data_IF_464775170949
#
_entry.id   IF_464775170949
#
_cell.length_a   1.000
_cell.length_b   1.000
_cell.length_c   1.000
_cell.angle_alpha   90.00
_cell.angle_beta   90.00
_cell.angle_gamma   90.00
#
_symmetry.space_group_name_H-M   'P 1'
#
loop_
_entity.id
_entity.type
_entity.pdbx_description
1 polymer ?
#
# COMPACT_ATOMS: atom_id res chain seq x y z
N UNK A 1 12.46 -8.76 -35.49
CA UNK A 1 12.32 -9.61 -33.75
C UNK A 1 13.14 -8.77 -32.67
N UNK A 2 12.26 -7.66 -32.81
CA UNK A 2 12.35 -6.78 -31.42
C UNK A 2 12.02 -7.20 -29.99
N UNK A 3 13.07 -6.67 -29.10
CA UNK A 3 12.90 -7.38 -27.59
C UNK A 3 11.90 -6.63 -27.05
N UNK A 4 10.83 -6.31 -27.65
CA UNK A 4 9.31 -5.24 -27.29
C UNK A 4 8.36 -5.65 -26.55
N UNK A 5 8.37 -6.87 -26.71
CA UNK A 5 7.14 -7.56 -26.43
C UNK A 5 7.41 -7.79 -24.59
N UNK A 6 7.93 -7.77 -24.01
CA UNK A 6 8.49 -7.92 -22.49
C UNK A 6 7.95 -7.15 -21.50
N UNK A 7 8.37 -6.04 -21.25
CA UNK A 7 8.28 -4.92 -20.32
C UNK A 7 7.39 -4.03 -19.91
N UNK A 8 5.69 -4.17 -19.49
CA UNK A 8 5.45 -3.86 -18.65
C UNK A 8 6.20 -3.64 -17.46
N UNK A 9 6.53 -2.03 -17.28
CA UNK A 9 7.48 -2.18 -15.83
C UNK A 9 6.96 -2.66 -14.66
N UNK A 10 7.57 -3.81 -13.75
CA UNK A 10 6.65 -3.77 -12.68
C UNK A 10 5.93 -2.86 -11.82
N UNK A 11 4.93 -2.95 -11.56
CA UNK A 11 3.71 -2.40 -10.85
C UNK A 11 3.79 -2.24 -9.24
N UNK A 12 4.29 -1.54 -8.37
CA UNK A 12 3.60 -1.50 -7.14
C UNK A 12 1.77 -0.94 -7.13
N UNK A 13 1.02 -1.96 -6.90
CA UNK A 13 -0.23 -1.69 -6.29
C UNK A 13 -0.13 -1.40 -4.80
N UNK A 14 -1.68 -0.67 -4.26
CA UNK A 14 -2.00 -0.99 -3.07
C UNK A 14 -3.49 -1.95 -3.18
N UNK A 15 -3.28 -2.78 -2.25
CA UNK A 15 -4.53 -4.05 -1.52
C UNK A 15 -5.44 -2.57 -0.91
N UNK A 16 -6.86 -3.75 -0.81
CA UNK A 16 -8.20 -3.05 -0.64
C UNK A 16 -7.64 -2.22 1.04
N UNK A 17 -7.02 -3.36 1.69
CA UNK A 17 -6.71 -2.70 2.98
C UNK A 17 -5.42 -1.84 3.03
N UNK A 18 -5.04 -1.46 2.02
CA UNK A 18 -3.84 -0.46 2.19
C UNK A 18 -2.65 -0.85 2.10
N UNK A 19 -2.42 -2.76 1.83
CA UNK A 19 -0.74 -3.09 1.96
C UNK A 19 -0.51 -2.82 0.31
N UNK A 20 0.96 -2.75 0.47
CA UNK A 20 1.41 -3.04 -1.08
C UNK A 20 1.91 -4.50 -1.89
N UNK A 21 1.46 -4.37 -2.92
CA UNK A 21 1.42 -5.66 -3.91
C UNK A 21 3.08 -5.36 -4.82
N UNK A 22 3.79 -5.86 -5.60
CA UNK A 22 4.41 -6.08 -6.61
C UNK A 22 3.33 -7.00 -7.96
N UNK A 23 3.17 -6.23 -8.65
CA UNK A 23 2.38 -7.03 -10.00
C UNK A 23 3.32 -6.76 -11.31
N UNK A 24 3.55 -7.82 -11.76
CA UNK A 24 5.09 -8.36 -13.20
C UNK A 24 4.48 -9.34 -14.06
N UNK A 25 5.45 -9.29 -14.96
CA UNK A 25 5.17 -10.29 -15.82
C UNK A 25 5.50 -11.93 -15.38
N UNK A 26 5.05 -13.17 -15.41
CA UNK A 26 5.18 -14.14 -15.41
C UNK A 26 6.91 -14.74 -15.93
N UNK A 27 8.30 -15.32 -15.15
CA UNK A 27 9.11 -15.67 -15.90
C UNK A 27 9.00 -17.14 -15.54
N UNK A 28 10.33 -17.49 -16.31
CA UNK A 28 10.57 -19.09 -16.42
C UNK A 28 11.04 -19.31 -14.94
N UNK A 29 11.55 -18.21 -13.92
CA UNK A 29 12.41 -18.75 -13.31
C UNK A 29 11.24 -18.73 -11.75
N UNK A 30 10.10 -18.15 -12.01
CA UNK A 30 8.69 -18.71 -11.10
C UNK A 30 7.79 -19.94 -10.81
N UNK A 31 8.37 -20.75 -11.60
CA UNK A 31 8.16 -21.65 -11.99
C UNK A 31 7.54 -22.82 -10.64
N UNK A 32 8.44 -22.47 -9.77
CA UNK A 32 8.69 -23.45 -8.14
C UNK A 32 7.53 -22.38 -7.26
N UNK A 33 7.51 -21.02 -7.60
CA UNK A 33 6.99 -20.29 -6.75
C UNK A 33 5.19 -20.27 -7.07
N UNK A 34 4.57 -20.26 -8.26
CA UNK A 34 3.72 -20.67 -8.54
C UNK A 34 3.28 -22.13 -8.80
N UNK A 35 3.70 -23.04 -8.53
CA UNK A 35 3.83 -24.64 -7.82
C UNK A 35 3.48 -24.30 -6.39
N UNK A 36 4.27 -23.69 -5.55
CA UNK A 36 3.73 -23.49 -4.21
C UNK A 36 2.35 -22.97 -4.14
N UNK A 37 1.85 -21.74 -4.83
CA UNK A 37 1.08 -21.62 -4.60
C UNK A 37 -0.28 -22.31 -4.75
N UNK A 38 -0.01 -22.97 -5.88
CA UNK A 38 -1.77 -24.30 -6.17
C UNK A 38 -1.43 -25.20 -5.08
N UNK A 39 0.02 -25.34 -4.44
CA UNK A 39 -0.02 -26.48 -3.30
C UNK A 39 -0.35 -26.24 -2.25
N UNK A 40 -0.06 -25.34 -1.71
CA UNK A 40 -0.81 -24.59 -0.56
C UNK A 40 -2.38 -24.43 -0.87
N UNK A 41 -3.25 -24.40 -1.83
CA UNK A 41 -4.56 -23.75 -2.02
C UNK A 41 -5.50 -25.33 -1.14
N UNK A 42 -6.43 -24.98 -0.82
CA UNK A 42 -7.42 -25.80 -0.53
C UNK A 42 -8.08 -26.79 -1.53
N UNK A 43 -8.24 -27.82 -1.05
CA UNK A 43 -9.34 -28.88 -2.43
C UNK A 43 -9.97 -28.26 -2.88
N UNK A 44 -11.25 -27.48 -2.05
CA UNK A 44 -12.40 -26.44 -2.69
C UNK A 44 -11.66 -25.46 -3.51
N UNK A 45 -10.58 -24.80 -3.70
CA UNK A 45 -10.07 -23.80 -3.85
C UNK A 45 -9.95 -24.11 -5.41
N UNK A 46 -8.62 -25.52 -5.19
CA UNK A 46 -8.46 -26.46 -6.70
C UNK A 46 -9.11 -26.90 -7.23
N UNK A 47 -10.30 -27.36 -6.70
CA UNK A 47 -11.91 -28.11 -7.49
C UNK A 47 -12.75 -26.38 -8.19
N UNK A 48 -12.64 -25.42 -7.62
CA UNK A 48 -13.00 -23.73 -7.95
C UNK A 48 -12.50 -23.45 -9.69
N UNK A 49 -10.79 -23.67 -9.13
CA UNK A 49 -10.40 -23.34 -10.39
C UNK A 49 -9.86 -24.41 -11.09
N UNK A 50 -9.82 -25.38 -11.46
CA UNK A 50 -9.40 -26.70 -12.45
C UNK A 50 -10.65 -27.66 -12.65
N UNK A 51 -12.15 -27.25 -11.89
CA UNK A 51 -13.35 -28.08 -12.23
C UNK A 51 -13.31 -29.47 -11.50
N UNK A 52 -11.80 -30.04 -10.79
CA UNK A 52 -11.63 -30.85 -10.32
C UNK A 52 -10.37 -30.74 -9.39
N UNK A 53 -10.14 -31.48 -7.97
CA UNK A 53 -9.49 -31.23 -6.84
C UNK A 53 -7.66 -32.14 -7.62
N UNK A 54 -7.31 -31.56 -8.87
CA UNK A 54 -6.06 -32.02 -9.45
C UNK A 54 -4.51 -31.51 -8.85
N UNK A 55 -4.17 -31.82 -8.75
CA UNK A 55 -2.43 -31.52 -8.71
C UNK A 55 -1.96 -31.67 -10.33
N UNK A 56 -2.62 -32.62 -10.78
CA UNK A 56 -1.77 -32.58 -12.43
C UNK A 56 -2.46 -31.36 -12.86
N UNK A 57 -3.67 -30.76 -12.99
CA UNK A 57 -3.73 -29.59 -13.31
C UNK A 57 -3.27 -28.88 -12.80
N UNK A 58 -2.86 -28.13 -11.72
CA UNK A 58 -1.82 -27.64 -10.91
C UNK A 58 -0.70 -27.13 -11.45
N UNK A 59 -0.09 -28.65 -11.92
CA UNK A 59 1.54 -28.39 -12.13
C UNK A 59 1.23 -27.81 -13.41
N UNK A 60 0.72 -28.83 -14.68
CA UNK A 60 0.20 -28.03 -15.95
C UNK A 60 0.06 -26.50 -16.01
N UNK A 61 -0.56 -25.86 -14.79
CA UNK A 61 -1.03 -24.84 -15.17
C UNK A 61 0.32 -23.71 -14.84
N UNK A 62 1.24 -24.38 -13.86
CA UNK A 62 2.43 -23.70 -13.13
C UNK A 62 3.29 -24.29 -14.67
N UNK A 63 3.46 -25.02 -15.48
CA UNK A 63 4.28 -25.29 -16.47
C UNK A 63 3.77 -23.79 -17.92
N UNK A 64 2.56 -24.23 -18.10
CA UNK A 64 1.99 -23.30 -18.93
C UNK A 64 2.44 -21.70 -18.51
N UNK A 65 1.94 -21.20 -17.38
CA UNK A 65 2.62 -19.91 -16.99
C UNK A 65 3.83 -19.25 -17.09
N UNK A 66 4.96 -21.01 -16.32
CA UNK A 66 6.36 -20.04 -16.31
C UNK A 66 6.98 -20.43 -17.81
N UNK A 67 6.28 -21.67 -18.97
CA UNK A 67 6.64 -21.30 -20.40
C UNK A 67 7.08 -19.80 -20.48
N UNK A 68 8.03 -20.16 -21.88
CA UNK A 68 8.80 -19.00 -22.65
C UNK A 68 7.15 -18.12 -23.36
N UNK A 69 7.87 -16.65 -23.94
CA UNK A 69 6.71 -15.90 -23.77
C UNK A 69 6.22 -16.05 -25.67
N UNK A 70 5.11 -16.22 -25.36
CA UNK A 70 4.21 -16.52 -26.98
C UNK A 70 3.17 -15.47 -27.13
N UNK A 71 3.06 -15.27 -28.60
CA UNK A 71 1.71 -14.65 -29.26
C UNK A 71 0.64 -15.10 -28.22
N UNK A 72 -0.44 -13.90 -28.39
CA UNK A 72 -1.36 -14.44 -27.82
C UNK A 72 -1.73 -14.84 -26.69
N UNK A 73 -0.39 -14.91 -25.28
CA UNK A 73 -0.49 -15.49 -23.98
C UNK A 73 -0.16 -14.45 -23.12
N UNK A 74 -0.78 -14.39 -21.93
CA UNK A 74 0.06 -13.10 -21.07
C UNK A 74 -0.23 -13.66 -19.89
N UNK A 75 0.57 -13.66 -18.97
CA UNK A 75 0.73 -13.80 -17.49
C UNK A 75 1.01 -12.81 -16.54
N UNK A 76 0.44 -12.42 -15.69
CA UNK A 76 0.54 -11.71 -14.64
C UNK A 76 0.94 -12.46 -13.44
N UNK A 77 1.65 -11.80 -12.36
CA UNK A 77 1.75 -12.51 -10.85
C UNK A 77 1.62 -11.28 -10.01
N UNK A 78 1.42 -11.60 -8.69
CA UNK A 78 1.47 -10.47 -7.08
C UNK A 78 2.36 -11.36 -6.94
N UNK A 79 2.97 -10.18 -6.12
CA UNK A 79 3.79 -10.82 -5.17
C UNK A 79 4.45 -9.94 -4.19
N UNK A 80 3.90 -10.41 -2.99
CA UNK A 80 4.74 -9.53 -1.38
C UNK A 80 5.37 -10.11 -0.69
N UNK A 81 6.57 -9.48 -0.31
CA UNK A 81 7.86 -10.00 0.33
C UNK A 81 8.15 -11.25 -0.10
N UNK A 82 8.45 -10.77 -1.46
CA UNK A 82 8.88 -12.24 -2.22
C UNK A 82 8.28 -13.09 -2.76
N UNK A 83 6.76 -13.66 -2.07
CA UNK A 83 6.23 -14.40 -2.23
C UNK A 83 5.15 -14.20 -3.34
N UNK A 84 4.71 -15.30 -3.84
CA UNK A 84 3.78 -15.31 -5.12
C UNK A 84 2.38 -15.20 -3.74
N UNK A 85 1.45 -14.37 -4.49
CA UNK A 85 -0.30 -14.26 -3.86
C UNK A 85 -0.94 -14.53 -4.74
N UNK A 86 -0.64 -14.64 -5.95
CA UNK A 86 -1.84 -14.65 -7.18
C UNK A 86 -1.12 -14.63 -8.35
N UNK A 87 -1.87 -15.28 -9.07
CA UNK A 87 -1.79 -15.31 -11.06
C UNK A 87 -3.01 -14.79 -11.53
N UNK A 88 -2.86 -13.81 -12.59
CA UNK A 88 -3.71 -13.82 -13.26
C UNK A 88 -3.43 -14.09 -15.14
N UNK A 89 -3.78 -14.81 -16.26
CA UNK A 89 -3.63 -15.42 -17.54
C UNK A 89 -4.26 -15.32 -18.16
N UNK A 90 -4.58 -14.55 -19.40
CA UNK A 90 -5.23 -14.82 -20.71
C UNK A 90 -4.40 -15.86 -21.73
N UNK A 91 -5.06 -16.42 -23.02
CA UNK A 91 -4.91 -17.18 -24.22
C UNK A 91 -5.84 -16.75 -25.22
N UNK A 92 -5.40 -15.96 -26.47
CA UNK A 92 -6.19 -15.82 -27.52
C UNK A 92 -6.29 -17.00 -28.03
N UNK A 93 -7.51 -17.38 -28.78
CA UNK A 93 -7.89 -18.77 -29.23
C UNK A 93 -7.56 -18.64 -30.96
N UNK A 94 -9.19 -18.64 -31.28
CA UNK A 94 -9.56 -18.65 -32.23
C UNK A 94 -9.51 -17.34 -32.80
N UNK A 95 -9.70 -16.31 -32.30
CA UNK A 95 -10.18 -14.87 -33.20
C UNK A 95 -8.99 -14.41 -31.74
N UNK A 96 -8.18 -13.45 -32.66
CA UNK A 96 -7.19 -12.38 -31.97
C UNK A 96 -8.09 -11.21 -31.15
N UNK A 97 -9.32 -11.27 -31.06
CA UNK A 97 -9.88 -10.30 -30.54
C UNK A 97 -10.51 -10.60 -28.97
N UNK A 98 -10.33 -12.02 -28.88
CA UNK A 98 -10.96 -12.48 -27.83
C UNK A 98 -9.92 -13.70 -27.26
N UNK A 99 -10.08 -13.50 -25.64
CA UNK A 99 -8.73 -14.37 -24.83
C UNK A 99 -10.07 -14.69 -23.76
N UNK A 100 -9.07 -16.80 -23.45
CA UNK A 100 -9.84 -17.11 -22.21
C UNK A 100 -8.73 -16.55 -21.23
N UNK A 101 -9.31 -16.22 -20.34
CA UNK A 101 -8.56 -15.90 -18.72
C UNK A 101 -9.15 -16.50 -17.63
N UNK A 102 -7.95 -16.82 -17.22
CA UNK A 102 -7.75 -17.26 -15.92
C UNK A 102 -7.33 -16.43 -13.83
N UNK A 103 -7.83 -17.08 -13.33
CA UNK A 103 -7.34 -16.04 -12.30
C UNK A 103 -6.91 -17.72 -10.76
N UNK A 104 -6.06 -17.24 -9.84
CA UNK A 104 -5.99 -18.27 -8.76
C UNK A 104 -5.25 -17.04 -7.76
N UNK A 105 -5.70 -17.00 -6.41
CA UNK A 105 -5.65 -16.28 -5.43
C UNK A 105 -5.43 -16.96 -3.89
N UNK A 106 -4.15 -16.78 -3.29
CA UNK A 106 -4.15 -17.54 -2.63
C UNK A 106 -5.06 -17.45 -0.93
N UNK A 107 -5.57 -18.46 -0.26
CA UNK A 107 -6.54 -18.98 -0.09
C UNK A 107 -6.87 -17.78 1.20
N UNK A 108 -5.48 -17.31 2.21
CA UNK A 108 -5.46 -16.45 3.09
C UNK A 108 -5.83 -15.01 2.93
N UNK A 109 -5.80 -14.56 1.15
CA UNK A 109 -5.45 -13.34 0.98
C UNK A 109 -6.92 -13.33 -0.65
N UNK A 110 -7.63 -14.42 -0.04
CA UNK A 110 -9.24 -13.69 -1.18
C UNK A 110 -9.89 -12.15 -0.37
N UNK A 111 -10.55 -11.63 -0.84
CA UNK A 111 -11.35 -10.27 -0.44
C UNK A 111 -10.45 -9.30 -0.02
N UNK A 112 -9.20 -9.04 0.21
CA UNK A 112 -8.01 -8.15 -0.08
C UNK A 112 -8.27 -7.29 -1.20
N UNK A 113 -8.68 -7.92 -2.52
CA UNK A 113 -8.40 -7.05 -3.62
C UNK A 113 -7.19 -7.69 -4.78
N UNK A 114 -6.68 -8.42 -4.19
CA UNK A 114 -5.61 -9.15 -4.94
C UNK A 114 -6.12 -9.19 -6.54
N UNK A 115 -7.06 -10.06 -6.62
CA UNK A 115 -7.74 -10.54 -8.00
C UNK A 115 -8.09 -9.80 -8.92
N UNK A 116 -9.19 -8.60 -7.86
CA UNK A 116 -9.61 -7.34 -9.14
C UNK A 116 -8.10 -6.96 -9.47
N UNK A 117 -7.50 -6.56 -8.53
CA UNK A 117 -6.17 -5.58 -9.72
C UNK A 117 -5.54 -6.29 -10.36
N UNK A 118 -5.39 -7.31 -9.93
CA UNK A 118 -4.55 -8.51 -11.02
C UNK A 118 -5.25 -8.67 -12.43
N UNK A 119 -6.89 -8.51 -12.40
CA UNK A 119 -7.95 -8.99 -13.53
C UNK A 119 -7.23 -7.22 -14.16
N UNK A 120 -7.91 -6.72 -13.92
CA UNK A 120 -7.59 -4.28 -14.02
C UNK A 120 -5.99 -4.29 -14.78
N UNK A 121 -5.23 -5.16 -14.12
CA UNK A 121 -3.88 -4.92 -14.76
C UNK A 121 -4.03 -5.81 -16.06
N UNK A 122 -4.20 -7.48 -15.84
CA UNK A 122 -4.45 -8.16 -17.18
C UNK A 122 -5.61 -7.24 -18.25
N UNK A 123 -6.51 -6.64 -17.85
CA UNK A 123 -7.06 -6.40 -19.06
C UNK A 123 -7.03 -4.58 -19.86
N UNK A 124 -5.91 -4.21 -18.88
CA UNK A 124 -5.28 -2.95 -19.65
C UNK A 124 -4.09 -3.65 -20.83
N UNK A 125 -3.49 -4.62 -20.19
CA UNK A 125 -2.63 -5.82 -21.10
C UNK A 125 -3.38 -5.90 -22.44
N UNK A 126 -4.22 -6.92 -22.02
CA UNK A 126 -5.12 -7.34 -23.01
C UNK A 126 -5.25 -6.45 -24.21
N UNK A 127 -6.27 -4.78 -23.45
CA UNK A 127 -6.63 -4.15 -24.59
C UNK A 127 -4.93 -3.63 -25.26
N UNK A 128 -3.90 -3.20 -24.87
CA UNK A 128 -2.69 -2.92 -25.77
C UNK A 128 -2.42 -4.24 -26.76
N UNK A 129 -2.59 -5.81 -26.38
CA UNK A 129 -2.62 -6.50 -27.26
C UNK A 129 -3.58 -6.52 -28.26
N UNK A 130 -4.88 -5.74 -28.49
CA UNK A 130 -5.60 -5.73 -29.50
C UNK A 130 -7.17 -6.73 -28.98
N UNK A 131 -7.01 -7.12 -27.76
CA UNK A 131 -8.07 -7.81 -27.15
C UNK A 131 -9.24 -6.90 -26.87
N UNK A 132 -10.30 -7.41 -27.01
CA UNK A 132 -11.31 -6.75 -26.87
C UNK A 132 -12.40 -7.30 -25.82
N UNK A 133 -12.11 -8.67 -26.06
CA UNK A 133 -13.15 -9.69 -24.91
C UNK A 133 -12.38 -10.48 -24.13
N UNK A 134 -12.99 -10.56 -23.05
CA UNK A 134 -12.60 -12.10 -22.32
C UNK A 134 -13.21 -13.09 -21.81
N UNK A 135 -13.16 -14.16 -22.01
CA UNK A 135 -14.06 -15.40 -21.71
C UNK A 135 -13.67 -16.29 -20.12
N UNK A 136 -14.62 -16.27 -19.51
CA UNK A 136 -13.80 -17.01 -18.71
C UNK A 136 -14.95 -17.90 -18.28
N UNK A 137 -14.49 -19.75 -18.38
CA UNK A 137 -15.99 -20.17 -17.93
C UNK A 137 -15.63 -20.27 -16.34
N UNK A 138 -16.75 -20.43 -15.07
CA UNK A 138 -16.52 -20.90 -13.89
C UNK A 138 -17.29 -22.05 -13.52
N UNK A 139 -17.65 -22.51 -12.08
CA UNK A 139 -18.57 -23.33 -11.47
C UNK A 139 -19.49 -21.87 -11.23
N UNK A 140 -20.85 -22.45 -11.11
CA UNK A 140 -21.61 -21.86 -10.67
C UNK A 140 -22.00 -21.40 -9.20
N UNK A 141 -21.20 -22.00 -8.10
CA UNK A 141 -21.26 -21.85 -6.74
C UNK A 141 -19.37 -21.29 -6.65
N UNK A 142 -18.93 -20.91 -7.65
CA UNK A 142 -17.70 -19.87 -7.65
C UNK A 142 -18.21 -18.51 -7.19
N UNK A 143 -18.83 -18.04 -6.35
CA UNK A 143 -19.33 -16.62 -5.95
C UNK A 143 -18.30 -15.75 -5.95
N UNK A 144 -17.22 -16.23 -5.51
CA UNK A 144 -16.08 -15.41 -5.70
C UNK A 144 -15.47 -14.72 -6.88
N UNK A 145 -15.15 -15.25 -7.51
CA UNK A 145 -15.02 -15.26 -9.37
C UNK A 145 -16.28 -14.22 -9.60
N UNK A 146 -17.32 -15.03 -9.41
CA UNK A 146 -18.58 -14.41 -9.97
C UNK A 146 -18.86 -12.95 -9.99
N UNK A 147 -18.68 -12.40 -8.18
CA UNK A 147 -18.18 -11.46 -7.30
C UNK A 147 -17.35 -10.38 -8.51
N UNK A 148 -16.24 -10.96 -8.20
CA UNK A 148 -15.25 -10.45 -9.07
C UNK A 148 -15.76 -9.28 -10.19
N UNK A 149 -15.74 -10.45 -11.27
CA UNK A 149 -16.79 -10.07 -12.17
C UNK A 149 -17.51 -8.48 -12.29
N UNK A 150 -18.52 -8.98 -11.78
CA UNK A 150 -19.57 -7.72 -11.43
C UNK A 150 -18.96 -6.88 -11.07
N UNK A 151 -17.83 -6.85 -9.53
CA UNK A 151 -17.16 -5.65 -8.89
C UNK A 151 -16.47 -4.73 -10.28
N UNK A 152 -15.96 -5.59 -10.84
CA UNK A 152 -14.74 -4.57 -11.68
C UNK A 152 -14.97 -3.75 -12.70
N UNK A 153 -16.53 -3.56 -12.81
CA UNK A 153 -17.15 -2.31 -13.15
C UNK A 153 -17.01 -2.24 -14.97
N UNK A 154 -16.59 -3.76 -15.42
CA UNK A 154 -16.97 -3.53 -17.00
C UNK A 154 -17.97 -4.65 -17.26
N UNK A 155 -18.57 -4.56 -18.45
CA UNK A 155 -19.79 -5.43 -19.30
C UNK A 155 -19.66 -6.73 -18.80
N UNK A 156 -20.60 -7.61 -18.42
CA UNK A 156 -20.62 -9.16 -18.28
C UNK A 156 -21.58 -9.67 -18.58
N UNK A 157 -21.32 -10.33 -19.59
CA UNK A 157 -22.69 -11.40 -19.61
C UNK A 157 -22.43 -12.83 -19.46
N UNK A 158 -23.31 -13.26 -19.06
CA UNK A 158 -23.53 -14.52 -18.24
C UNK A 158 -24.28 -15.73 -18.85
N UNK A 159 -23.34 -16.99 -19.15
CA UNK A 159 -24.74 -18.02 -20.08
C UNK A 159 -23.80 -19.17 -18.76
N UNK A 160 -25.60 -19.20 -18.62
CA UNK A 160 -25.39 -21.06 -17.46
C UNK A 160 -24.97 -21.95 -18.41
N UNK A 161 -24.67 -23.32 -18.45
CA UNK A 161 -24.22 -24.05 -19.40
C UNK A 161 -24.29 -25.54 -17.90
N UNK A 162 -25.38 -25.51 -17.50
CA UNK A 162 -25.23 -26.59 -16.03
C UNK A 162 -24.81 -26.36 -15.13
N UNK A 163 -23.57 -26.83 -14.74
CA UNK A 163 -22.89 -26.78 -13.25
C UNK A 163 -22.12 -25.41 -13.69
N UNK A 164 -21.86 -24.93 -15.19
CA UNK A 164 -20.82 -24.17 -14.89
C UNK A 164 -21.61 -22.81 -15.71
N UNK A 165 -20.93 -21.34 -15.73
CA UNK A 165 -21.31 -20.58 -16.07
C UNK A 165 -20.45 -19.69 -16.97
N UNK A 166 -20.03 -19.84 -18.08
CA UNK A 166 -19.50 -18.63 -19.32
C UNK A 166 -20.03 -17.45 -18.58
N UNK A 167 -18.48 -16.82 -18.48
CA UNK A 167 -19.09 -15.34 -18.75
C UNK A 167 -18.20 -15.06 -19.62
N UNK A 168 -18.36 -13.84 -20.26
CA UNK A 168 -18.23 -12.57 -21.59
C UNK A 168 -18.30 -11.22 -20.95
N UNK A 169 -16.65 -11.37 -20.87
CA UNK A 169 -16.32 -9.51 -20.26
C UNK A 169 -15.89 -8.63 -21.20
N UNK A 170 -16.56 -7.86 -21.49
CA UNK A 170 -16.40 -6.39 -22.98
C UNK A 170 -15.05 -5.85 -21.99
N UNK A 171 -13.94 -5.50 -22.36
CA UNK A 171 -12.78 -4.47 -22.47
C UNK A 171 -13.42 -3.25 -22.31
N UNK A 172 -14.02 -2.66 -23.12
CA UNK A 172 -13.76 -1.12 -23.06
C UNK A 172 -13.68 -0.42 -22.11
N UNK A 173 -13.27 0.93 -22.30
CA UNK A 173 -13.23 1.95 -21.00
C UNK A 173 -14.26 2.61 -21.02
N UNK A 174 -15.33 1.88 -20.55
CA UNK A 174 -16.51 3.19 -20.26
C UNK A 174 -17.01 3.75 -19.00
N UNK A 175 -17.27 4.76 -18.72
CA UNK A 175 -17.89 5.69 -17.47
C UNK A 175 -17.74 4.93 -16.14
N UNK A 176 -18.15 3.63 -16.33
CA UNK A 176 -18.39 2.80 -15.38
C UNK A 176 -17.57 1.97 -14.85
N UNK A 177 -16.30 1.39 -15.08
CA UNK A 177 -15.43 0.88 -15.25
C UNK A 177 -14.20 1.97 -14.84
N UNK A 178 -14.05 3.17 -15.00
CA UNK A 178 -13.36 4.04 -14.72
C UNK A 178 -13.43 4.38 -13.57
N UNK A 179 -14.82 5.06 -12.83
CA UNK A 179 -14.98 5.03 -11.86
C UNK A 179 -15.10 4.45 -11.05
N UNK A 180 -15.09 2.85 -11.21
CA UNK A 180 -14.98 1.97 -10.45
C UNK A 180 -13.26 1.33 -9.76
N UNK A 181 -12.61 1.93 -10.99
CA UNK A 181 -11.36 1.74 -11.07
C UNK A 181 -10.68 2.48 -9.79
N UNK A 182 -10.78 4.57 -9.95
CA UNK A 182 -10.68 5.33 -9.40
C UNK A 182 -11.32 5.03 -7.48
N UNK A 183 -12.56 4.67 -7.74
CA UNK A 183 -13.53 4.78 -6.15
C UNK A 183 -12.06 3.52 -5.21
N UNK A 184 -11.57 2.00 -5.90
CA UNK A 184 -11.02 1.04 -5.56
C UNK A 184 -9.32 2.28 -5.23
N UNK A 185 -8.69 2.67 -5.84
CA UNK A 185 -7.24 3.17 -5.41
C UNK A 185 -8.07 4.69 -4.89
N UNK A 186 -8.83 5.27 -4.85
CA UNK A 186 -9.29 5.79 -3.43
C UNK A 186 -9.13 5.12 -2.42
N UNK A 187 -9.86 4.17 -1.97
CA UNK A 187 -10.21 3.42 -0.92
C UNK A 187 -8.63 2.69 -0.17
N UNK A 188 -8.23 2.13 -1.15
CA UNK A 188 -7.01 1.64 -1.38
C UNK A 188 -5.52 3.12 -0.64
N UNK A 189 -5.48 4.00 -1.25
CA UNK A 189 -4.62 4.88 -1.00
C UNK A 189 -5.01 5.54 0.76
N UNK A 190 -6.58 5.70 0.74
CA UNK A 190 -6.56 5.73 2.20
C UNK A 190 -6.41 4.96 3.11
N UNK A 191 -6.58 3.52 3.01
CA UNK A 191 -6.04 2.45 4.10
C UNK A 191 -4.70 2.32 4.04
N UNK A 192 -4.07 2.54 3.39
CA UNK A 192 -2.46 2.50 3.06
C UNK A 192 -1.61 3.52 4.19
N UNK A 193 -2.68 4.82 4.50
CA UNK A 193 -1.79 6.19 5.11
C UNK A 193 -2.83 5.40 6.87
N UNK A 194 -3.50 4.65 7.26
CA UNK A 194 -3.72 3.73 8.23
C UNK A 194 -2.72 3.67 9.09
N UNK A 195 -1.83 3.14 9.23
CA UNK A 195 -0.31 2.69 9.86
C UNK A 195 0.27 3.68 10.56
N UNK A 196 0.06 5.09 9.37
CA UNK A 196 0.95 6.55 10.01
C UNK A 196 0.03 7.17 10.65
N UNK A 197 -1.56 7.00 10.82
CA UNK A 197 -2.41 8.15 11.28
C UNK A 197 -3.19 7.49 12.28
N UNK A 198 -3.33 6.41 12.01
CA UNK A 198 -3.85 6.14 13.49
C UNK A 198 -3.56 4.55 13.47
N UNK A 199 -1.98 4.50 14.11
CA UNK A 199 -1.18 3.36 14.19
C UNK A 199 -1.63 2.87 15.79
N UNK A 200 -1.69 1.45 15.98
CA UNK A 200 -2.10 0.55 16.55
C UNK A 200 -0.68 0.16 17.98
N UNK A 201 0.36 0.80 17.40
CA UNK A 201 1.49 0.57 17.95
C UNK A 201 2.70 1.21 17.67
N UNK A 202 3.27 2.22 18.33
CA UNK A 202 4.44 3.25 17.45
C UNK A 202 6.08 2.73 18.28
N UNK A 203 6.69 2.72 17.81
CA UNK A 203 8.17 2.63 18.04
C UNK A 203 9.45 3.64 17.35
N UNK A 204 9.94 4.37 18.58
CA UNK A 204 10.57 5.49 18.24
C UNK A 204 12.55 4.85 18.59
N UNK A 205 12.61 4.94 17.08
CA UNK A 205 13.87 4.51 16.88
C UNK A 205 14.70 5.54 17.04
N UNK A 206 16.08 5.74 18.10
CA UNK A 206 16.97 6.67 18.70
C UNK A 206 16.62 7.39 19.75
N UNK A 207 15.38 7.34 20.83
CA UNK A 207 14.90 7.86 21.63
C UNK A 207 16.14 7.10 22.87
N UNK A 208 16.89 8.66 23.80
CA UNK A 208 17.66 7.93 24.46
C UNK A 208 17.16 8.78 25.57
N UNK A 209 18.68 8.92 26.39
CA UNK A 209 18.40 9.52 27.80
C UNK A 209 19.15 11.30 27.81
N UNK A 210 19.55 11.22 26.26
CA UNK A 210 20.22 12.95 26.09
C UNK A 210 19.20 13.89 26.00
N UNK A 211 19.04 14.64 27.28
CA UNK A 211 18.25 16.25 26.86
C UNK A 211 18.74 16.46 25.68
N UNK A 212 17.49 17.30 25.07
CA UNK A 212 17.41 18.04 24.17
C UNK A 212 17.57 17.44 22.45
N UNK A 213 17.42 15.62 22.41
CA UNK A 213 17.53 14.92 21.41
C UNK A 213 16.25 14.95 20.91
N UNK A 214 16.40 14.85 19.67
CA UNK A 214 14.66 14.47 19.06
C UNK A 214 14.02 13.78 19.07
N UNK A 215 14.87 12.27 19.22
CA UNK A 215 14.17 10.87 19.75
C UNK A 215 13.76 11.10 20.94
N UNK A 216 14.33 11.78 21.84
CA UNK A 216 13.62 11.96 23.64
C UNK A 216 12.64 12.63 23.27
N UNK A 217 12.60 13.93 22.72
CA UNK A 217 11.50 14.84 22.40
C UNK A 217 10.39 14.12 21.72
N UNK A 218 10.19 13.44 20.95
CA UNK A 218 8.78 12.33 20.15
C UNK A 218 8.54 11.73 21.01
N UNK A 219 9.67 11.00 21.88
CA UNK A 219 9.02 10.00 22.31
C UNK A 219 8.10 10.58 23.72
N UNK A 220 8.78 11.65 24.50
CA UNK A 220 8.07 12.57 25.46
C UNK A 220 6.97 12.95 24.46
N UNK A 221 6.69 13.44 23.73
CA UNK A 221 5.34 14.18 23.16
C UNK A 221 4.57 12.84 23.17
N UNK A 222 4.72 11.81 22.52
CA UNK A 222 3.93 11.03 22.66
C UNK A 222 3.74 10.14 23.84
N UNK A 223 4.40 10.09 25.08
CA UNK A 223 3.96 9.64 25.92
C UNK A 223 3.43 10.86 26.78
N UNK A 224 3.97 11.77 26.75
CA UNK A 224 2.76 13.06 27.71
C UNK A 224 1.82 13.81 27.15
N UNK A 225 1.37 13.58 26.32
CA UNK A 225 0.50 13.58 25.08
C UNK A 225 -1.13 12.58 25.69
N UNK A 226 -0.12 11.65 26.09
CA UNK A 226 -1.32 10.61 26.39
C UNK A 226 -1.71 9.72 25.36
N UNK A 227 -0.91 9.43 24.26
CA UNK A 227 -1.10 8.11 23.32
C UNK A 227 -1.22 7.08 24.13
N UNK A 228 -2.73 6.91 23.28
CA UNK A 228 -3.81 5.54 24.16
C UNK A 228 -3.76 3.98 23.60
N UNK A 229 -1.78 3.82 22.52
CA UNK A 229 -1.79 2.57 22.39
C UNK A 229 -0.72 2.00 22.45
N UNK A 230 -0.12 1.11 21.92
CA UNK A 230 1.25 0.88 22.54
C UNK A 230 2.30 1.39 22.16
N UNK A 231 3.10 1.97 22.85
CA UNK A 231 4.36 2.51 22.91
C UNK A 231 5.89 2.53 22.86
N UNK A 232 6.79 2.12 22.34
CA UNK A 232 7.99 1.05 23.10
C UNK A 232 9.17 2.47 22.34
N UNK A 233 9.98 2.51 23.18
CA UNK A 233 11.28 3.21 22.75
C UNK A 233 12.25 1.85 22.14
N UNK A 234 13.20 2.31 20.93
CA UNK A 234 14.43 1.49 20.90
C UNK A 234 15.38 2.00 20.67
N UNK A 235 16.35 1.69 21.49
CA UNK A 235 17.73 1.61 21.99
C UNK A 235 18.40 1.00 22.10
N UNK A 236 19.71 0.62 21.73
CA UNK A 236 20.39 -0.56 22.18
C UNK A 236 20.77 -0.12 23.84
N UNK A 237 21.26 0.71 24.16
CA UNK A 237 21.82 1.24 25.44
C UNK A 237 21.43 1.04 26.77
N UNK A 238 19.72 1.13 26.63
CA UNK A 238 19.15 1.37 27.85
C UNK A 238 17.55 0.48 28.21
N UNK A 239 17.28 0.46 29.17
CA UNK A 239 16.08 -0.46 29.11
C UNK A 239 14.97 0.39 29.15
N UNK A 240 15.07 1.42 29.94
CA UNK A 240 13.82 2.56 29.73
C UNK A 240 13.96 3.98 29.30
N UNK A 241 13.20 4.30 28.67
CA UNK A 241 12.99 6.28 27.94
C UNK A 241 11.95 6.75 28.75
N UNK A 242 12.15 7.83 29.87
CA UNK A 242 10.67 8.15 30.32
C UNK A 242 9.76 7.68 30.86
N UNK A 243 10.18 6.12 31.34
CA UNK A 243 8.86 5.20 31.71
C UNK A 243 8.57 4.11 30.52
N UNK A 244 8.80 4.77 29.49
CA UNK A 244 8.61 3.36 28.43
C UNK A 244 10.09 2.56 28.30
N UNK A 245 9.12 1.28 28.23
CA UNK A 245 10.35 0.04 27.84
C UNK A 245 11.00 0.29 26.81
N UNK A 246 11.97 0.28 26.85
CA UNK A 246 13.36 0.34 25.38
C UNK A 246 13.52 -0.88 25.16
N UNK A 247 13.74 -1.44 24.18
CA UNK A 247 14.09 -2.44 23.26
C UNK A 247 15.38 -2.12 22.09
N UNK A 248 16.39 -3.45 21.90
CA UNK A 248 17.84 -3.09 21.33
C UNK A 248 17.75 -2.59 20.35
N UNK A 249 16.45 -3.57 19.59
CA UNK A 249 15.83 -2.98 18.15
C UNK A 249 14.99 -3.30 17.89
N UNK A 250 14.01 -3.00 16.82
CA UNK A 250 13.14 -3.06 15.91
C UNK A 250 12.56 -4.86 15.93
N UNK A 251 13.51 -5.60 15.40
CA UNK A 251 13.17 -7.05 15.89
C UNK A 251 13.11 -8.02 16.92
N UNK A 252 13.50 -7.19 18.16
CA UNK A 252 13.36 -7.65 19.24
C UNK A 252 11.86 -6.88 20.39
N UNK A 253 11.35 -6.22 19.19
CA UNK A 253 9.87 -5.72 19.85
C UNK A 253 8.91 -6.86 20.34
N UNK A 254 8.43 -6.88 21.12
CA UNK A 254 7.21 -7.82 21.69
C UNK A 254 5.99 -7.88 21.25
N UNK A 255 6.03 -6.57 20.14
CA UNK A 255 4.81 -6.66 18.86
C UNK A 255 5.46 -5.81 17.74
N UNK A 256 5.30 -6.50 16.11
CA UNK A 256 5.14 -5.39 15.22
C UNK A 256 4.66 -3.93 15.28
N UNK A 257 5.57 -2.93 15.38
CA UNK A 257 4.76 -1.31 15.62
C UNK A 257 4.00 -1.53 13.93
N UNK A 258 3.20 -0.51 14.17
CA UNK A 258 2.43 -0.26 12.87
C UNK A 258 3.42 1.26 12.36
N UNK A 259 3.74 1.85 13.18
CA UNK A 259 4.33 2.97 13.01
C UNK A 259 5.53 2.78 13.38
N UNK A 260 6.99 3.02 12.51
CA UNK A 260 8.21 3.40 13.71
C UNK A 260 8.95 4.57 12.98
N UNK A 261 8.81 5.56 14.04
CA UNK A 261 9.67 6.86 14.15
C UNK A 261 10.82 6.63 14.29
N UNK A 262 12.01 7.28 13.52
CA UNK A 262 12.95 7.20 13.12
C UNK A 262 13.46 8.72 12.92
N UNK A 263 14.61 8.61 14.04
CA UNK A 263 15.50 9.65 14.88
C UNK A 263 16.70 9.33 14.92
N UNK A 264 17.56 8.61 14.01
CA UNK A 264 18.56 8.45 14.17
C UNK A 264 19.71 8.77 12.81
N UNK A 265 21.23 8.72 13.40
CA UNK A 265 21.97 9.31 11.93
C UNK A 265 21.68 8.37 10.93
N UNK A 266 21.73 9.47 9.51
CA UNK A 266 21.47 9.06 8.45
C UNK A 266 21.98 7.86 7.85
N UNK A 267 23.20 7.57 8.38
CA UNK A 267 23.86 6.60 7.52
C UNK A 267 22.93 5.20 8.07
N UNK A 268 22.84 5.02 9.49
CA UNK A 268 22.20 4.23 10.02
C UNK A 268 20.92 3.94 9.12
N UNK A 269 20.20 4.91 8.62
CA UNK A 269 18.73 4.95 7.92
C UNK A 269 18.03 3.84 7.01
N UNK A 270 19.22 3.52 6.27
CA UNK A 270 18.73 2.55 5.00
C UNK A 270 18.47 0.88 5.95
N UNK A 271 19.60 0.48 6.68
CA UNK A 271 19.87 -0.24 7.43
C UNK A 271 18.68 -0.86 8.66
N UNK A 272 18.12 0.28 9.23
CA UNK A 272 16.86 0.49 10.05
C UNK A 272 15.59 0.01 9.27
N UNK A 273 15.16 0.76 8.23
CA UNK A 273 14.04 0.61 7.24
C UNK A 273 14.69 -0.78 7.15
N UNK A 274 15.08 -1.20 6.59
CA UNK A 274 15.02 -2.84 6.23
C UNK A 274 14.81 -3.58 7.12
N UNK A 275 15.41 -3.60 8.53
CA UNK A 275 14.95 -4.41 9.13
C UNK A 275 13.45 -4.10 9.74
N UNK A 276 13.37 -2.84 9.78
CA UNK A 276 11.21 -2.41 10.02
C UNK A 276 10.52 -3.23 8.68
N UNK A 277 11.16 -3.57 7.95
CA UNK A 277 10.31 -3.92 6.68
C UNK A 277 10.07 -5.46 6.80
N UNK A 278 11.37 -5.97 7.41
CA UNK A 278 11.44 -7.59 7.59
C UNK A 278 10.24 -7.80 8.35
N UNK A 279 10.60 -7.20 9.81
CA UNK A 279 9.38 -7.70 10.55
C UNK A 279 8.30 -7.06 10.62
N UNK A 280 7.79 -6.53 9.55
CA UNK A 280 6.38 -6.19 8.74
C UNK A 280 5.83 -4.70 9.47
N UNK A 281 6.82 -3.84 9.82
CA UNK A 281 6.58 -2.70 10.27
C UNK A 281 6.04 -1.96 8.44
N UNK A 282 4.70 -1.27 9.19
CA UNK A 282 4.01 -0.84 7.30
C UNK A 282 4.14 0.56 7.32
N UNK A 283 4.79 1.40 8.22
CA UNK A 283 4.94 2.84 8.27
C UNK A 283 6.10 3.39 8.93
N UNK A 284 6.93 4.21 7.64
CA UNK A 284 7.91 5.19 8.60
C UNK A 284 7.28 6.36 9.04
N UNK A 285 8.21 7.14 10.00
CA UNK A 285 8.16 8.57 9.76
C UNK A 285 9.39 9.15 10.19
N UNK A 286 10.14 9.44 9.35
CA UNK A 286 11.79 9.76 8.98
C UNK A 286 11.92 11.55 9.49
N UNK A 287 12.13 11.46 10.23
CA UNK A 287 12.60 12.79 10.63
C UNK A 287 14.40 13.39 10.63
N UNK A 288 15.15 12.37 10.50
CA UNK A 288 16.69 12.58 9.89
C UNK A 288 16.83 13.40 8.61
N UNK A 289 17.36 14.61 8.07
CA UNK A 289 17.42 15.20 7.30
C UNK A 289 19.14 15.12 6.46
N UNK A 290 19.85 15.84 5.50
CA UNK A 290 20.69 15.17 5.68
C UNK A 290 21.32 13.96 5.01
N UNK A 291 21.30 13.76 3.91
CA UNK A 291 21.34 12.18 3.41
C UNK A 291 22.14 12.68 2.00
N UNK A 292 23.31 11.31 1.63
CA UNK A 292 23.45 11.32 0.19
C UNK A 292 22.27 10.39 -0.80
N UNK A 293 22.71 10.84 -2.11
CA UNK A 293 21.54 10.11 -3.14
C UNK A 293 22.02 8.96 -2.73
N UNK A 294 23.04 7.65 -2.51
CA UNK A 294 22.80 6.55 -2.62
C UNK A 294 21.95 6.05 -0.89
N UNK A 295 22.05 7.12 -0.08
CA UNK A 295 21.19 6.56 1.62
C UNK A 295 20.05 7.20 1.28
N UNK A 296 19.50 8.08 0.17
CA UNK A 296 18.16 8.39 -0.21
C UNK A 296 17.80 6.91 -1.07
N UNK A 297 18.09 6.51 -2.11
CA UNK A 297 17.81 5.56 -2.68
C UNK A 297 17.51 4.43 -1.97
N UNK A 298 18.84 3.92 -0.90
CA UNK A 298 18.82 3.03 -0.14
C UNK A 298 17.76 2.62 0.72
N UNK A 299 17.09 3.42 1.08
CA UNK A 299 16.07 3.77 1.98
C UNK A 299 14.71 3.41 1.48
N UNK A 300 14.96 4.42 0.24
CA UNK A 300 12.90 3.68 -1.24
C UNK A 300 13.13 2.62 -1.28
N UNK A 301 14.50 1.94 -1.73
CA UNK A 301 14.52 0.57 -2.17
C UNK A 301 14.17 -0.36 -0.73
N UNK A 302 14.25 -0.49 0.03
CA UNK A 302 13.57 -0.96 1.59
C UNK A 302 12.51 -0.78 1.79
N UNK A 303 11.76 0.39 1.27
CA UNK A 303 10.22 0.53 1.94
C UNK A 303 9.49 0.11 0.37
N UNK A 304 10.32 0.02 -0.79
CA UNK A 304 9.10 -0.30 -2.28
C UNK A 304 9.52 -1.67 -1.76
N UNK A 305 10.63 -2.37 -1.14
CA UNK A 305 10.82 -3.63 -1.28
C UNK A 305 9.61 -4.17 -0.48
N UNK A 306 9.65 -3.91 1.25
CA UNK A 306 8.73 -4.54 1.87
C UNK A 306 7.10 -3.98 1.96
N UNK A 307 6.93 -3.06 0.96
CA UNK A 307 5.65 -1.91 0.74
C UNK A 307 5.08 -0.99 2.09
N UNK A 308 6.50 -0.47 2.48
CA UNK A 308 6.61 0.26 3.85
C UNK A 308 6.17 2.08 2.73
N UNK A 309 4.79 2.65 3.67
CA UNK A 309 4.74 4.23 3.52
C UNK A 309 5.60 4.87 4.32
N UNK A 310 6.16 6.27 3.76
CA UNK A 310 6.73 6.92 4.48
C UNK A 310 6.48 8.53 4.55
N UNK A 311 6.48 9.27 5.35
CA UNK A 311 6.36 10.66 5.71
C UNK A 311 8.18 11.07 6.10
N UNK A 312 8.33 12.35 5.47
CA UNK A 312 9.19 12.78 5.22
C UNK A 312 10.24 12.12 3.97
N UNK A 313 12.02 12.26 4.14
CA UNK A 313 12.56 12.93 5.30
C UNK A 313 12.73 13.95 5.86
N UNK A 314 13.26 14.35 6.69
CA UNK A 314 13.58 16.01 7.11
C UNK A 314 12.25 16.50 7.48
N UNK A 315 11.33 15.64 8.55
CA UNK A 315 9.96 16.44 8.51
C UNK A 315 10.33 16.69 10.17
N UNK A 316 8.61 17.38 10.49
CA UNK A 316 8.78 17.89 12.32
C UNK A 316 8.07 16.74 12.41
N UNK A 317 7.15 15.89 12.16
CA UNK A 317 6.24 15.04 12.70
C UNK A 317 5.23 14.89 12.15
N UNK A 318 3.99 14.08 12.54
CA UNK A 318 3.27 13.82 12.87
C UNK A 318 2.10 13.55 13.44
N UNK A 319 1.32 14.53 13.95
CA UNK A 319 -0.38 14.72 14.68
C UNK A 319 -1.51 14.01 14.31
N UNK A 320 -2.08 13.05 15.09
CA UNK A 320 -3.79 13.00 15.07
C UNK A 320 -4.16 13.33 16.68
N UNK A 321 -4.97 14.34 16.31
CA UNK A 321 -5.88 14.79 18.32
C UNK A 321 -6.95 13.98 18.27
N UNK A 322 -7.60 12.87 17.69
CA UNK A 322 -8.33 12.09 17.72
C UNK A 322 -8.06 11.53 19.42
N UNK A 323 -9.24 11.96 20.16
CA UNK A 323 -9.10 11.46 21.92
C UNK A 323 -8.68 10.20 22.46
N UNK A 324 -9.33 9.30 20.94
CA UNK A 324 -9.20 7.65 21.39
C UNK A 324 -8.10 7.71 21.08
N UNK A 325 -7.28 8.46 20.27
CA UNK A 325 -5.80 8.08 19.77
C UNK A 325 -4.68 8.79 20.52
N UNK A 326 -4.82 10.30 20.30
CA UNK A 326 -3.97 11.46 20.88
C UNK A 326 -2.28 10.57 20.40
N UNK A 327 -2.21 10.21 19.22
CA UNK A 327 -0.63 10.87 18.61
C UNK A 327 -0.17 12.33 18.44
N UNK A 328 0.50 12.25 19.33
CA UNK A 328 1.92 12.84 18.91
C UNK A 328 3.48 12.92 18.72
N UNK A 329 3.59 12.28 17.49
CA UNK A 329 5.13 11.98 16.74
C UNK A 329 5.55 13.46 16.24
N UNK A 330 5.21 14.31 16.97
CA UNK A 330 6.28 15.97 16.51
C UNK A 330 7.19 15.82 17.43
N UNK A 331 7.92 17.17 17.26
CA UNK A 331 9.02 17.78 18.54
C UNK A 331 8.59 19.29 18.49
N UNK A 332 7.39 19.75 18.18
CA UNK A 332 7.11 21.13 18.19
C UNK A 332 7.29 21.70 20.10
N UNK A 333 7.56 23.01 20.23
CA UNK A 333 7.32 23.44 21.26
C UNK A 333 6.35 22.99 22.20
N UNK A 334 4.62 22.63 21.71
CA UNK A 334 3.40 22.36 22.07
C UNK A 334 2.74 21.53 21.61
N UNK A 335 1.73 20.95 21.95
CA UNK A 335 1.13 19.81 21.55
C UNK A 335 -0.07 20.72 20.58
N UNK A 336 0.08 19.84 19.45
CA UNK A 336 -1.35 20.65 18.47
C UNK A 336 -2.38 20.26 19.17
N UNK A 337 -3.56 21.89 19.07
CA UNK A 337 -4.86 21.88 19.92
C UNK A 337 -5.37 21.16 19.26
N UNK A 338 -6.60 20.33 20.06
CA UNK A 338 -7.51 18.95 19.25
C UNK A 338 -8.97 19.70 18.06
N UNK A 339 -9.19 19.94 17.32
CA UNK A 339 -10.09 20.71 16.38
C UNK A 339 -10.13 19.87 15.07
N UNK A 340 -10.98 20.74 14.10
CA UNK A 340 -11.03 19.65 12.66
C UNK A 340 -10.76 20.45 11.23
N UNK A 341 -9.40 21.59 11.62
CA UNK A 341 -8.39 21.56 10.83
C UNK A 341 -7.07 20.32 10.26
N UNK A 342 -7.50 20.14 9.11
CA UNK A 342 -6.19 19.08 8.51
C UNK A 342 -5.03 20.16 7.64
N UNK A 343 -4.12 19.71 8.55
CA UNK A 343 -2.81 20.32 8.02
C UNK A 343 -1.73 19.49 7.07
N UNK A 344 -1.08 19.75 6.04
CA UNK A 344 -0.23 19.12 5.94
C UNK A 344 0.66 20.27 5.04
N UNK A 345 2.25 20.19 5.90
CA UNK A 345 2.88 21.38 4.77
C UNK A 345 4.15 20.23 4.56
N UNK A 346 4.96 21.20 3.52
CA UNK A 346 6.31 20.71 3.53
C UNK A 346 7.23 21.41 3.79
N UNK A 347 7.38 22.16 4.47
CA UNK A 347 8.52 23.02 5.50
C UNK A 347 8.11 22.72 6.71
N UNK A 348 9.22 22.28 7.23
CA UNK A 348 9.10 22.02 9.00
C UNK A 348 9.17 23.15 9.54
N UNK A 349 9.57 24.57 9.14
CA UNK A 349 9.59 25.87 10.30
C UNK A 349 8.07 26.76 9.72
N UNK A 350 7.28 26.58 8.24
CA UNK A 350 6.43 26.64 8.07
C UNK A 350 5.24 25.79 9.00
N UNK A 351 5.57 25.03 9.01
CA UNK A 351 4.72 23.90 10.33
C UNK A 351 4.37 24.25 11.37
N UNK A 352 5.51 24.39 12.21
CA UNK A 352 5.91 25.21 13.44
C UNK A 352 5.04 26.86 14.04
N UNK A 353 5.23 27.48 12.63
CA UNK A 353 4.61 29.08 12.40
C UNK A 353 2.94 28.75 12.48
N UNK A 354 2.74 27.79 11.48
CA UNK A 354 1.36 27.55 11.29
C UNK A 354 0.61 26.65 12.37
N UNK A 355 1.27 25.90 13.21
CA UNK A 355 0.27 24.91 14.21
C UNK A 355 0.39 26.51 15.23
N UNK A 356 0.84 27.22 15.40
CA UNK A 356 1.44 28.23 16.54
C UNK A 356 0.68 29.38 16.26
N UNK A 357 0.30 29.93 14.99
CA UNK A 357 -0.77 30.67 14.58
C UNK A 357 -2.03 30.42 14.72
N UNK A 358 -2.00 29.05 14.29
CA UNK A 358 -3.81 28.30 14.63
C UNK A 358 -3.98 28.28 15.98
N UNK A 359 -3.24 28.12 16.98
CA UNK A 359 -3.37 28.09 18.44
C UNK A 359 -3.85 29.15 18.96
N UNK A 360 -3.56 30.35 18.71
CA UNK A 360 -3.51 31.57 18.47
C UNK A 360 -5.18 32.14 18.55
N UNK A 361 -5.10 31.60 17.01
CA UNK A 361 -6.53 31.69 16.90
C UNK A 361 -7.61 30.90 16.76
N UNK A 362 -7.38 30.23 18.29
CA UNK A 362 -8.14 28.85 18.73
C UNK A 362 -8.82 28.26 17.99
N UNK A 363 -7.90 27.97 16.54
CA UNK A 363 -7.97 26.52 15.91
C UNK A 363 -7.78 26.02 16.01
N UNK A 364 -8.31 24.57 16.35
CA UNK A 364 -7.71 23.03 16.21
C UNK A 364 -7.55 22.29 14.75
N UNK A 365 -6.29 21.56 15.64
CA UNK A 365 -5.89 20.30 14.18
C UNK A 365 -6.50 19.08 14.07
N UNK A 366 -7.27 18.53 13.43
CA UNK A 366 -7.55 17.35 13.00
C UNK A 366 -6.60 16.39 13.09
N UNK A 367 -5.54 16.41 12.01
CA UNK A 367 -4.60 16.03 11.81
C UNK A 367 -3.08 16.77 11.15
N UNK A 368 -2.26 16.54 11.42
CA UNK A 368 -1.24 17.50 10.90
C UNK A 368 0.52 16.65 10.69
N UNK A 369 0.62 16.89 9.46
CA UNK A 369 1.24 15.86 8.82
C UNK A 369 2.55 16.94 8.08
N UNK A 370 3.93 16.59 9.06
CA UNK A 370 4.93 17.74 7.91
C UNK A 370 5.46 16.25 6.86
N UNK A 371 5.45 16.96 5.99
CA UNK A 371 5.69 15.93 4.46
C UNK A 371 7.20 16.09 4.67
N UNK A 372 8.42 16.95 5.00
CA UNK A 372 9.74 17.03 4.95
C UNK A 372 9.57 16.80 2.94
N UNK A 373 11.00 16.55 2.77
CA UNK A 373 11.39 16.06 1.69
C UNK A 373 9.80 15.17 0.80
N UNK A 374 9.21 14.68 1.12
CA UNK A 374 8.14 14.46 0.80
C UNK A 374 8.46 13.13 -0.44
N UNK A 375 9.26 12.24 0.08
CA UNK A 375 9.70 11.14 -0.68
C UNK A 375 8.75 9.78 -0.93
N UNK A 376 7.47 10.00 -0.39
CA UNK A 376 5.66 9.19 -0.48
C UNK A 376 4.90 9.86 -0.67
N UNK A 377 4.77 9.57 0.87
CA UNK A 377 3.69 10.41 1.46
C UNK A 377 2.78 11.79 0.61
N UNK A 378 2.40 12.08 -0.09
CA UNK A 378 2.03 13.52 -0.47
C UNK A 378 1.03 14.18 -0.27
N UNK A 379 1.18 15.84 -0.86
CA UNK A 379 -0.70 16.49 -0.38
C UNK A 379 -1.86 15.89 -0.96
N UNK A 380 -1.87 14.92 -2.07
CA UNK A 380 -2.90 14.11 -2.68
C UNK A 380 -3.32 13.34 -1.44
N UNK A 381 -2.82 12.73 -1.02
CA UNK A 381 -2.76 11.57 0.12
C UNK A 381 -3.59 11.70 0.95
N UNK A 382 -3.05 13.44 1.59
CA UNK A 382 -3.92 13.75 2.35
C UNK A 382 -4.94 14.39 2.28
N UNK A 383 -5.75 14.78 1.32
CA UNK A 383 -6.75 15.54 0.82
C UNK A 383 -7.25 13.88 0.83
N UNK A 384 -7.61 12.95 0.51
CA UNK A 384 -7.84 11.84 0.55
C UNK A 384 -8.60 11.12 1.69
N UNK A 385 -7.09 11.55 3.08
CA UNK A 385 -7.28 10.95 3.69
C UNK A 385 -8.54 11.94 4.79
N UNK A 386 -8.84 13.02 4.55
CA UNK A 386 -9.31 13.85 4.68
C UNK A 386 -11.20 14.29 4.33
N UNK A 387 -11.06 13.21 3.28
CA UNK A 387 -12.24 13.16 2.27
C UNK A 387 -13.02 12.41 3.01
N UNK A 388 -12.27 11.34 3.79
CA UNK A 388 -12.57 9.89 4.54
C UNK A 388 -12.40 9.67 5.81
N UNK A 389 -12.01 10.73 6.44
CA UNK A 389 -11.88 10.81 8.16
C UNK A 389 -12.80 10.97 8.94
N UNK A 390 -13.72 11.49 8.19
CA UNK A 390 -15.09 11.76 9.01
C UNK A 390 -14.78 13.02 10.32
N UNK A 391 -13.71 13.74 10.09
CA UNK A 391 -13.22 14.83 11.23
C UNK A 391 -13.22 16.10 10.50
N UNK A 392 -12.76 15.85 9.55
CA UNK A 392 -11.69 17.25 8.81
C UNK A 392 -12.50 18.02 8.09
N UNK A 393 -12.82 19.50 8.62
CA UNK A 393 -14.12 20.26 7.67
C UNK A 393 -12.89 21.49 6.94
N UNK A 394 -11.85 21.75 7.31
CA UNK A 394 -10.68 22.75 6.74
C UNK A 394 -9.60 21.87 6.58
N UNK A 395 -8.66 21.87 4.93
CA UNK A 395 -7.56 21.34 5.12
C UNK A 395 -7.04 22.49 4.55
N UNK A 396 -5.49 22.59 5.02
CA UNK A 396 -4.97 23.64 4.88
C UNK A 396 -3.20 22.43 4.44
N UNK A 397 -3.11 23.12 3.38
CA UNK A 397 -1.66 22.82 2.60
C UNK A 397 -0.57 24.14 1.79
N UNK A 398 0.25 23.47 3.04
CA UNK A 398 1.53 24.04 2.79
C UNK A 398 2.80 23.01 1.07
N UNK A 399 2.51 23.61 0.10
CA UNK A 399 2.87 22.44 -0.76
C UNK A 399 4.72 23.59 -1.95
N UNK A 400 5.38 23.00 -1.75
CA UNK A 400 6.71 24.04 -2.65
C UNK A 400 6.76 22.67 -3.80
N UNK A 401 6.01 21.49 -4.20
CA UNK A 401 5.91 21.29 -5.12
C UNK A 401 5.20 20.21 -5.31
N UNK A 402 4.23 19.88 -6.45
CA UNK A 402 3.30 18.59 -6.76
C UNK A 402 3.86 17.47 -7.13
N UNK A 403 3.78 16.48 -7.08
CA UNK A 403 4.39 15.01 -7.83
C UNK A 403 3.80 14.71 -9.01
N UNK A 404 2.37 14.75 -8.90
CA UNK A 404 0.81 14.74 -10.09
C UNK A 404 0.25 16.13 -10.23
N UNK A 405 0.63 17.17 -10.86
CA UNK A 405 -0.62 18.34 -10.89
C UNK A 405 -1.59 17.76 -11.65
N UNK A 406 -2.13 16.96 -11.94
CA UNK A 406 -3.10 16.59 -12.52
C UNK A 406 -4.27 15.61 -11.92
N UNK A 407 -3.36 15.14 -10.94
CA UNK A 407 -4.04 14.06 -10.15
C UNK A 407 -4.52 15.32 -8.83
N UNK A 408 -3.56 16.06 -8.50
CA UNK A 408 -3.66 16.64 -7.67
C UNK A 408 -5.06 17.68 -7.86
N UNK A 409 -5.23 18.51 -9.42
CA UNK A 409 -6.21 19.72 -9.16
C UNK A 409 -7.43 18.68 -9.39
N UNK A 410 -7.45 17.56 -9.47
CA UNK A 410 -8.74 17.00 -9.64
C UNK A 410 -9.40 16.07 -8.55
N UNK A 411 -8.80 16.05 -7.74
CA UNK A 411 -8.83 15.50 -5.90
C UNK A 411 -8.76 16.73 -5.36
N UNK A 412 -8.49 17.77 -5.37
CA UNK A 412 -8.94 19.41 -4.66
C UNK A 412 -10.65 20.02 -5.20
N UNK A 413 -10.31 19.59 -6.49
CA UNK A 413 -11.80 19.74 -7.14
C UNK A 413 -13.09 19.09 -6.31
N UNK A 414 -12.50 17.92 -6.25
CA UNK A 414 -13.55 17.18 -5.50
C UNK A 414 -14.10 17.08 -3.76
N UNK A 415 -12.16 17.73 -3.25
CA UNK A 415 -12.98 17.59 -1.77
C UNK A 415 -13.25 19.46 -1.43
N UNK A 416 -13.27 20.17 -2.45
CA UNK A 416 -13.82 21.52 -2.26
C UNK A 416 -15.50 21.50 -2.70
#
# INVERSE_FOLDING_TARGET
MTDDERDRPTVHALLADGTTVCIRSVRPGDHDQLRGLYEEMSPEHLRLRFFAASRRSADLAADRAAAPARPGYRALLAETQGRVIGLAEYETVDDPETAEMSIAVADGLHHRGVGTLLVEHLVSAARADGVTTFTADALSENHEVLRLFTDLGLRVGRRFEGPEVRCTIALDEDDTYLAAVEARGRAADVASLEPLLRPDAVAVVGAGRRPGSVGRALLHHLHAGGFTRRLFAVNPHVSSVLGVPSYPSVSSLPKVPDLAVLAIPADALPATAEECGKVGVRALLVRTAGRDPDQAEALMTACRTHGMRLVGPNCLGISNTDPRLRLDATFAADHPRPGTAGVAVQSGGVGIALLDGLSRLGIGVSTFVSLGDKYDVSGNDMLQWWESDGRTDLALLHLESFGNPRAFSRTARRVT
#
